data_IF_236828374065
#
_entry.id   IF_236828374065
#
_cell.length_a   1.000
_cell.length_b   1.000
_cell.length_c   1.000
_cell.angle_alpha   90.00
_cell.angle_beta   90.00
_cell.angle_gamma   90.00
#
_symmetry.space_group_name_H-M   'P 1'
#
loop_
_entity.id
_entity.type
_entity.pdbx_description
1 polymer ?
#
# COMPACT_ATOMS: atom_id res chain seq x y z
N UNK A 1 -0.21 11.09 43.57
CA UNK A 1 0.54 10.22 43.35
C UNK A 1 0.14 9.28 42.15
N UNK A 2 0.19 10.17 40.75
CA UNK A 2 -0.25 9.23 39.17
C UNK A 2 0.20 8.16 38.62
N UNK A 3 -0.36 7.05 39.30
CA UNK A 3 -0.01 5.77 38.24
C UNK A 3 -0.40 5.78 36.82
N UNK A 4 0.34 6.24 36.46
CA UNK A 4 0.26 6.04 35.03
C UNK A 4 -0.40 4.74 34.35
N UNK A 5 -1.05 4.51 33.90
CA UNK A 5 -1.53 3.03 33.55
C UNK A 5 -0.73 3.29 31.94
N UNK A 6 0.40 2.81 32.19
CA UNK A 6 1.17 2.20 30.89
C UNK A 6 0.51 1.48 30.27
N UNK A 7 -0.58 1.79 29.85
CA UNK A 7 -1.53 0.69 28.85
C UNK A 7 -0.45 0.23 27.33
N UNK A 8 -0.06 -0.39 27.97
CA UNK A 8 1.14 -0.51 26.86
C UNK A 8 0.67 -1.21 25.11
N UNK A 9 0.29 -0.43 24.16
CA UNK A 9 0.42 -0.47 23.04
C UNK A 9 1.45 -1.41 22.70
N UNK A 10 0.93 -2.72 22.21
CA UNK A 10 2.25 -3.54 21.38
C UNK A 10 3.13 -3.37 21.09
N UNK A 11 4.31 -2.46 21.03
CA UNK A 11 6.00 -2.06 20.24
C UNK A 11 5.26 -0.78 19.11
N UNK A 12 5.06 0.25 19.79
CA UNK A 12 4.53 1.66 19.20
C UNK A 12 5.16 2.11 18.34
N UNK A 13 6.76 2.20 19.20
CA UNK A 13 8.16 2.64 18.76
C UNK A 13 8.42 1.52 17.01
N UNK A 14 7.87 0.58 17.26
CA UNK A 14 8.84 -0.15 15.61
C UNK A 14 7.41 -0.38 14.74
N UNK A 15 6.26 -0.53 15.29
CA UNK A 15 5.09 -0.01 14.22
C UNK A 15 5.09 1.65 13.87
N UNK A 16 5.58 2.75 14.65
CA UNK A 16 6.37 3.83 13.93
C UNK A 16 7.46 3.97 13.11
N UNK A 17 8.45 3.04 13.38
CA UNK A 17 9.66 3.24 12.25
C UNK A 17 9.28 2.66 11.11
N UNK A 18 8.54 1.29 11.54
CA UNK A 18 8.20 0.46 10.27
C UNK A 18 7.29 1.65 9.14
N UNK A 19 6.10 1.55 9.50
CA UNK A 19 5.15 2.78 9.06
C UNK A 19 5.68 4.07 8.12
N UNK A 20 6.64 4.91 8.62
CA UNK A 20 7.71 5.43 8.14
C UNK A 20 8.35 5.29 7.18
N UNK A 21 9.27 4.30 7.53
CA UNK A 21 10.25 3.95 6.20
C UNK A 21 9.13 3.10 4.79
N UNK A 22 7.89 2.53 5.35
CA UNK A 22 7.34 1.86 4.23
C UNK A 22 6.69 2.94 3.60
N UNK A 23 6.20 3.69 4.07
CA UNK A 23 5.56 5.47 3.87
C UNK A 23 6.41 6.05 2.84
N UNK A 24 7.86 6.15 3.63
CA UNK A 24 8.75 7.24 2.48
C UNK A 24 9.17 6.46 1.02
N UNK A 25 9.13 5.30 1.25
CA UNK A 25 9.60 3.99 0.16
C UNK A 25 8.88 4.03 -1.03
N UNK A 26 7.04 3.89 -0.31
CA UNK A 26 5.93 3.92 -0.97
C UNK A 26 5.69 5.33 -2.37
N UNK A 27 6.15 6.41 -1.61
CA UNK A 27 6.22 7.56 -2.14
C UNK A 27 7.28 7.58 -3.45
N UNK A 28 8.51 7.24 -3.16
CA UNK A 28 9.45 7.11 -4.06
C UNK A 28 9.23 6.45 -4.82
N UNK A 29 8.62 4.93 -5.03
CA UNK A 29 8.17 4.61 -5.80
C UNK A 29 7.33 5.10 -6.94
N UNK A 30 6.13 5.59 -6.19
CA UNK A 30 4.89 6.22 -6.83
C UNK A 30 5.48 7.30 -7.88
N UNK A 31 6.85 8.42 -6.93
CA UNK A 31 7.27 9.68 -7.78
C UNK A 31 8.43 8.47 -9.07
N UNK A 32 8.94 7.62 -8.65
CA UNK A 32 9.64 7.22 -9.73
C UNK A 32 8.54 6.74 -10.83
N UNK A 33 7.47 6.07 -11.21
CA UNK A 33 6.91 5.34 -11.95
C UNK A 33 6.46 6.57 -12.88
N UNK A 34 6.08 7.77 -12.13
CA UNK A 34 5.74 9.34 -12.55
C UNK A 34 6.96 9.70 -13.62
N UNK A 35 8.44 9.69 -13.27
CA UNK A 35 9.08 10.10 -13.85
C UNK A 35 9.54 9.10 -14.98
N UNK A 36 9.22 8.04 -15.14
CA UNK A 36 9.26 6.89 -16.38
C UNK A 36 8.26 6.93 -17.17
N UNK A 37 7.26 7.45 -16.59
CA UNK A 37 6.14 8.18 -18.11
C UNK A 37 6.52 9.35 -18.83
N UNK A 38 7.35 10.19 -17.53
CA UNK A 38 7.72 11.52 -18.35
C UNK A 38 8.61 10.95 -19.60
N UNK A 39 9.86 10.38 -19.08
CA UNK A 39 11.08 9.65 -19.69
C UNK A 39 10.37 9.55 -21.17
N UNK A 40 9.87 8.30 -20.59
CA UNK A 40 8.90 7.65 -22.13
C UNK A 40 8.58 8.25 -23.35
N UNK A 41 7.79 9.49 -22.82
CA UNK A 41 7.04 10.61 -23.79
C UNK A 41 8.42 11.34 -24.44
N UNK A 42 9.27 11.56 -23.70
CA UNK A 42 10.47 12.76 -24.23
C UNK A 42 10.52 11.76 -25.09
N UNK A 43 11.52 10.75 -24.86
CA UNK A 43 11.92 9.56 -25.86
C UNK A 43 11.27 9.24 -26.92
N UNK A 44 9.95 9.37 -26.63
CA UNK A 44 9.18 8.69 -27.94
C UNK A 44 9.33 10.38 -28.93
N UNK A 45 9.45 11.28 -28.23
CA UNK A 45 9.16 12.24 -29.13
C UNK A 45 10.46 13.26 -29.83
N UNK A 46 11.20 12.61 -29.24
CA UNK A 46 13.12 12.62 -29.65
C UNK A 46 13.33 11.97 -30.71
N UNK A 47 12.18 9.98 -30.91
CA UNK A 47 12.38 9.41 -32.11
C UNK A 47 11.93 9.89 -33.11
N UNK A 48 10.85 10.08 -33.00
CA UNK A 48 9.70 10.86 -34.01
C UNK A 48 10.55 12.01 -34.77
N UNK A 49 10.94 13.14 -34.00
CA UNK A 49 11.23 14.35 -34.17
C UNK A 49 12.80 13.96 -35.26
N UNK A 50 13.36 13.02 -35.50
CA UNK A 50 14.44 12.66 -35.71
C UNK A 50 14.16 11.35 -36.75
N UNK A 51 13.24 11.01 -37.06
CA UNK A 51 12.65 10.18 -38.34
C UNK A 51 12.49 10.93 -39.65
N UNK A 52 13.06 9.82 -40.15
CA UNK A 52 13.17 10.22 -41.93
C UNK A 52 11.70 10.56 -42.52
N UNK A 53 11.44 11.66 -43.21
CA UNK A 53 10.40 12.29 -44.32
C UNK A 53 9.47 11.28 -44.71
N UNK A 54 8.41 10.97 -44.23
CA UNK A 54 7.57 10.14 -45.23
C UNK A 54 7.43 8.67 -44.09
N UNK A 55 8.37 8.62 -42.83
CA UNK A 55 8.42 7.32 -42.02
C UNK A 55 7.66 7.52 -40.61
N UNK A 56 6.50 7.35 -40.48
CA UNK A 56 5.87 7.27 -38.94
C UNK A 56 6.46 6.15 -38.59
N UNK A 57 7.08 6.30 -37.04
CA UNK A 57 7.64 5.73 -35.90
C UNK A 57 6.67 5.65 -34.89
N UNK A 58 5.87 4.21 -35.07
CA UNK A 58 5.04 3.81 -33.84
C UNK A 58 5.81 2.91 -32.87
N UNK A 59 6.18 3.51 -31.52
CA UNK A 59 6.68 2.80 -30.54
C UNK A 59 5.50 2.20 -29.62
N UNK A 60 5.25 1.03 -29.63
CA UNK A 60 4.72 0.51 -28.37
C UNK A 60 5.05 0.36 -27.86
N UNK A 61 4.60 1.09 -26.74
CA UNK A 61 5.06 0.61 -24.92
C UNK A 61 4.08 0.59 -24.41
N UNK A 62 2.62 -0.30 -24.73
CA UNK A 62 1.40 -0.76 -24.02
C UNK A 62 1.72 -1.45 -22.69
N UNK A 63 2.66 -2.49 -22.99
CA UNK A 63 2.97 -3.80 -21.99
C UNK A 63 3.60 -2.99 -21.04
N UNK A 64 4.58 -2.10 -20.82
CA UNK A 64 5.14 -1.72 -19.74
C UNK A 64 4.28 -0.53 -18.89
N UNK A 65 3.88 0.10 -19.96
CA UNK A 65 3.25 0.95 -19.22
C UNK A 65 1.63 1.05 -18.45
N UNK A 66 1.17 -0.14 -18.69
CA UNK A 66 -0.02 -0.97 -17.99
C UNK A 66 0.47 -1.39 -16.65
N UNK A 67 1.69 -1.81 -16.37
CA UNK A 67 2.26 -2.84 -15.45
C UNK A 67 2.56 -1.64 -14.27
N UNK A 68 3.30 -0.25 -15.28
CA UNK A 68 3.56 0.71 -14.69
C UNK A 68 2.41 1.91 -14.15
N UNK A 69 1.25 1.89 -14.49
CA UNK A 69 -0.16 2.10 -13.76
C UNK A 69 0.01 1.33 -12.20
N UNK A 70 -0.34 0.04 -12.64
CA UNK A 70 -0.24 -1.10 -11.57
C UNK A 70 0.38 -0.78 -10.45
N UNK A 71 1.90 -0.80 -10.85
CA UNK A 71 2.61 -0.27 -9.82
C UNK A 71 2.66 0.72 -9.15
N UNK A 72 2.22 2.25 -9.71
CA UNK A 72 2.00 3.52 -9.06
C UNK A 72 0.75 3.20 -8.53
N UNK A 73 -0.29 2.50 -9.27
CA UNK A 73 -2.17 2.42 -8.08
C UNK A 73 -1.29 1.96 -6.69
N UNK A 74 -0.91 0.63 -7.00
CA UNK A 74 -0.53 -0.18 -5.30
C UNK A 74 0.16 0.78 -4.44
N UNK A 75 1.19 1.75 -5.03
CA UNK A 75 2.25 2.58 -3.94
C UNK A 75 1.44 2.94 -3.54
N UNK A 76 0.64 4.31 -4.66
CA UNK A 76 -0.32 4.99 -3.85
C UNK A 76 -0.92 4.84 -3.10
N UNK A 77 -1.92 3.07 -2.90
CA UNK A 77 -2.79 2.53 -2.12
C UNK A 77 -1.82 1.97 -0.62
N UNK A 78 -0.41 1.71 -0.34
CA UNK A 78 -0.40 1.32 0.45
C UNK A 78 0.36 2.83 1.12
N UNK A 79 0.71 3.67 0.54
CA UNK A 79 0.87 4.81 1.23
C UNK A 79 -0.03 5.74 1.69
N UNK A 80 -1.28 5.50 1.54
CA UNK A 80 -2.63 5.69 1.86
C UNK A 80 -2.19 5.16 3.12
N UNK A 81 -2.41 3.66 2.92
CA UNK A 81 -2.87 2.51 4.30
C UNK A 81 -2.01 2.95 5.05
N UNK A 82 -0.69 3.14 5.14
CA UNK A 82 0.47 3.51 5.82
C UNK A 82 0.44 4.95 6.60
N UNK A 83 -0.09 5.99 6.12
CA UNK A 83 -0.39 7.08 6.40
C UNK A 83 -0.92 7.43 7.63
N UNK A 84 -2.35 6.88 7.69
CA UNK A 84 -3.54 6.63 8.67
C UNK A 84 -3.10 5.93 10.07
N UNK A 85 -2.34 4.92 9.88
CA UNK A 85 -1.68 4.60 11.43
C UNK A 85 -0.64 5.25 11.47
N UNK A 86 0.01 5.74 10.76
CA UNK A 86 1.39 7.10 11.40
C UNK A 86 0.95 8.40 12.10
N UNK A 87 -0.66 8.68 11.50
CA UNK A 87 -0.94 9.86 11.79
C UNK A 87 -1.41 9.29 13.51
N UNK A 88 -2.67 8.14 13.67
CA UNK A 88 -2.79 7.90 14.78
C UNK A 88 -1.94 7.64 15.46
N UNK A 89 -0.67 7.09 15.39
CA UNK A 89 0.21 7.36 16.54
C UNK A 89 1.44 8.03 16.74
N UNK A 90 1.26 9.35 15.73
CA UNK A 90 1.90 10.28 16.20
C UNK A 90 0.90 11.38 16.83
N UNK A 91 -0.15 11.60 16.79
CA UNK A 91 -1.66 11.88 17.52
C UNK A 91 -1.20 11.65 19.18
N UNK A 92 -1.43 10.35 18.98
CA UNK A 92 -1.27 9.56 20.74
C UNK A 92 0.38 9.93 21.32
N UNK A 93 1.20 10.12 20.67
CA UNK A 93 2.54 9.79 21.30
C UNK A 93 2.80 11.80 21.75
N UNK A 94 2.54 12.80 20.51
CA UNK A 94 2.85 14.12 20.52
C UNK A 94 1.76 14.56 21.21
N UNK A 95 0.41 14.13 21.53
CA UNK A 95 -1.08 15.43 22.16
C UNK A 95 -0.81 16.37 20.77
N UNK A 96 -0.78 16.22 19.48
CA UNK A 96 -0.63 17.30 18.60
C UNK A 96 -1.31 17.80 18.39
N UNK A 97 -2.82 17.47 18.23
CA UNK A 97 -4.25 18.06 18.68
C UNK A 97 -4.58 18.60 20.14
N UNK A 98 -4.20 19.76 20.31
CA UNK A 98 -4.68 20.04 21.98
C UNK A 98 -6.35 20.09 21.69
N UNK A 99 -6.89 19.30 22.64
CA UNK A 99 -8.84 19.34 22.76
C UNK A 99 -8.81 20.53 22.04
N UNK A 100 -9.02 21.82 22.75
CA UNK A 100 -9.11 23.14 22.51
C UNK A 100 -9.47 23.28 21.07
N UNK A 101 -8.32 22.66 20.09
CA UNK A 101 -8.38 23.06 18.31
C UNK A 101 -9.39 22.17 17.75
N UNK A 102 -9.83 20.93 18.44
CA UNK A 102 -10.58 19.90 17.72
C UNK A 102 -11.87 20.05 17.78
N UNK A 103 -12.54 21.29 19.04
CA UNK A 103 -14.30 20.99 19.31
C UNK A 103 -14.54 22.49 18.02
N UNK A 104 -13.64 23.84 17.13
CA UNK A 104 -14.26 24.45 16.36
C UNK A 104 -15.09 23.16 14.57
N UNK A 105 -14.44 22.20 14.86
CA UNK A 105 -14.23 21.08 13.67
C UNK A 105 -15.78 19.90 13.94
N UNK A 106 -15.94 20.54 14.77
CA UNK A 106 -17.43 19.03 15.45
C UNK A 106 -16.52 18.24 15.42
N UNK A 107 -15.35 17.82 15.33
CA UNK A 107 -14.91 16.25 15.88
C UNK A 107 -15.07 15.98 17.04
N UNK A 108 -16.31 15.22 17.73
CA UNK A 108 -16.13 14.47 18.82
C UNK A 108 -14.83 13.07 18.79
N UNK A 109 -13.71 14.04 19.36
CA UNK A 109 -12.43 13.03 19.25
C UNK A 109 -13.03 11.68 20.54
N UNK A 110 -13.58 10.83 20.44
CA UNK A 110 -13.45 10.24 21.66
C UNK A 110 -12.49 9.69 22.51
N UNK A 111 -12.65 9.64 23.76
CA UNK A 111 -11.71 10.00 25.17
C UNK A 111 -11.32 8.41 25.33
N UNK A 112 -11.76 7.20 24.51
CA UNK A 112 -12.11 6.22 24.65
C UNK A 112 -10.52 5.41 23.31
N UNK A 113 -9.79 4.66 23.07
CA UNK A 113 -8.62 4.91 22.70
C UNK A 113 -9.32 4.11 21.75
N UNK A 114 -9.25 5.01 20.07
CA UNK A 114 -9.51 5.03 18.86
C UNK A 114 -9.20 3.52 18.06
N UNK A 115 -7.76 3.70 18.54
CA UNK A 115 -6.41 2.97 18.39
C UNK A 115 -7.00 1.53 18.35
N UNK A 116 -8.00 0.68 18.96
CA UNK A 116 -7.91 -0.53 19.69
C UNK A 116 -9.56 -1.05 18.56
N UNK A 117 -10.28 -0.06 18.38
CA UNK A 117 -11.41 -0.58 17.43
C UNK A 117 -10.88 0.02 15.44
N UNK A 118 -9.93 0.53 15.72
CA UNK A 118 -9.34 0.72 14.08
C UNK A 118 -8.29 -0.42 14.03
N UNK A 119 -7.79 -1.05 14.81
CA UNK A 119 -6.83 -1.87 14.39
C UNK A 119 -7.29 -3.28 13.39
N UNK A 120 -8.18 -3.41 13.29
CA UNK A 120 -9.26 -4.75 12.12
C UNK A 120 -8.83 -4.20 11.16
N UNK A 121 -9.44 -2.84 10.65
CA UNK A 121 -9.15 -2.31 9.13
C UNK A 121 -7.92 -1.97 9.37
N UNK A 122 -7.16 -1.74 9.93
CA UNK A 122 -5.62 -1.19 9.97
C UNK A 122 -5.29 -2.60 9.46
N UNK A 123 -5.18 -3.55 10.05
CA UNK A 123 -4.71 -4.99 9.62
C UNK A 123 -4.86 -5.26 8.09
N UNK A 124 -6.28 -5.73 7.59
CA UNK A 124 -7.16 -6.25 6.54
C UNK A 124 -6.21 -4.88 5.53
N UNK A 125 -6.80 -3.46 5.31
CA UNK A 125 -5.77 -2.22 4.11
C UNK A 125 -4.43 -3.12 4.35
N UNK A 126 -3.78 -3.13 5.18
CA UNK A 126 -2.19 -3.29 4.80
C UNK A 126 -2.12 -4.80 4.37
N UNK A 127 -2.42 -5.74 4.68
CA UNK A 127 -2.63 -6.91 4.15
C UNK A 127 -2.90 -7.23 3.08
N UNK A 128 -4.20 -6.30 2.40
CA UNK A 128 -4.64 -6.17 0.85
C UNK A 128 -3.39 -5.47 0.05
N UNK A 129 -3.14 -3.74 0.39
CA UNK A 129 -2.26 -3.47 -0.43
C UNK A 129 -0.98 -3.53 -0.09
N UNK A 130 -0.29 -4.64 0.89
CA UNK A 130 0.84 -5.97 0.72
C UNK A 130 1.04 -6.48 -0.68
N UNK A 131 -0.11 -7.20 -0.25
CA UNK A 131 -0.36 -8.03 -1.63
C UNK A 131 -0.51 -7.59 -2.95
N UNK A 132 -1.43 -6.97 -3.15
CA UNK A 132 -1.16 -5.44 -4.31
C UNK A 132 -0.03 -5.09 -5.01
N UNK A 133 0.86 -4.84 -4.34
CA UNK A 133 2.20 -3.92 -4.21
C UNK A 133 3.13 -5.42 -4.75
N UNK A 134 2.99 -6.48 -4.18
CA UNK A 134 3.34 -7.62 -4.51
C UNK A 134 2.96 -8.06 -5.77
N UNK A 135 1.99 -8.14 -6.03
CA UNK A 135 1.35 -8.50 -7.29
C UNK A 135 1.29 -7.61 -8.40
N UNK A 136 2.28 -6.41 -8.36
CA UNK A 136 2.18 -5.48 -9.57
C UNK A 136 4.06 -5.99 -9.36
N UNK A 137 4.21 -5.84 -8.27
CA UNK A 137 5.98 -5.59 -8.43
C UNK A 137 6.61 -6.94 -9.83
N UNK A 138 6.18 -8.40 -9.00
CA UNK A 138 6.40 -9.22 -9.78
C UNK A 138 6.17 -9.19 -11.59
N UNK A 139 4.92 -9.03 -12.16
CA UNK A 139 5.01 -9.23 -13.31
C UNK A 139 5.24 -7.54 -14.05
N UNK A 140 5.81 -6.28 -12.99
CA UNK A 140 6.56 -5.90 -13.78
C UNK A 140 7.77 -6.15 -13.90
N UNK A 141 8.88 -6.93 -12.72
CA UNK A 141 9.87 -7.40 -13.06
C UNK A 141 10.47 -8.35 -14.32
N UNK A 142 9.18 -9.18 -14.33
CA UNK A 142 9.37 -10.44 -15.43
C UNK A 142 9.12 -9.89 -16.57
N UNK A 143 8.46 -8.56 -16.83
CA UNK A 143 8.34 -7.87 -17.92
C UNK A 143 8.99 -6.84 -18.93
N UNK A 144 9.56 -6.53 -17.66
CA UNK A 144 10.69 -5.53 -17.41
C UNK A 144 12.30 -6.26 -18.03
N UNK A 145 12.34 -7.11 -17.81
CA UNK A 145 13.25 -8.59 -17.93
C UNK A 145 13.39 -9.20 -20.02
N UNK A 146 11.98 -9.28 -19.98
CA UNK A 146 11.86 -10.24 -20.86
C UNK A 146 11.34 -9.67 -22.31
N UNK A 147 10.58 -8.75 -22.20
CA UNK A 147 10.15 -8.00 -23.19
C UNK A 147 10.71 -6.97 -23.31
N UNK A 148 10.92 -6.14 -25.07
CA UNK A 148 11.63 -4.96 -25.60
C UNK A 148 9.89 -4.30 -26.57
N UNK A 149 10.33 -3.06 -26.85
CA UNK A 149 9.72 -2.02 -27.43
C UNK A 149 9.26 -2.56 -28.19
N UNK A 150 7.87 -2.82 -28.91
CA UNK A 150 7.75 -3.39 -29.92
C UNK A 150 7.92 -1.47 -30.91
N UNK A 151 8.84 -1.53 -32.06
CA UNK A 151 9.38 -0.25 -32.18
C UNK A 151 8.76 -0.83 -34.22
N UNK A 152 7.56 -0.22 -34.18
CA UNK A 152 6.96 -0.22 -35.92
C UNK A 152 6.99 0.94 -36.57
N UNK A 153 7.86 1.07 -37.67
CA UNK A 153 8.13 2.02 -38.49
C UNK A 153 7.42 1.61 -39.84
N UNK A 154 6.38 2.67 -39.90
CA UNK A 154 5.73 2.86 -41.24
C UNK A 154 5.60 3.52 -42.41
N UNK A 155 6.20 3.36 -43.26
CA UNK A 155 6.39 4.57 -44.35
C UNK A 155 4.93 4.53 -45.01
N UNK A 156 4.17 5.22 -45.12
CA UNK A 156 2.61 5.29 -45.47
C UNK A 156 2.30 4.52 -44.94
N UNK A 157 1.32 3.35 -45.97
CA UNK A 157 0.62 1.74 -44.79
C UNK A 157 1.62 0.90 -45.23
N UNK A 158 2.52 0.86 -45.55
CA UNK A 158 3.63 -0.74 -45.61
C UNK A 158 4.63 -0.75 -44.22
N UNK A 159 4.85 -1.57 -43.41
CA UNK A 159 6.05 -1.91 -43.02
C UNK A 159 7.28 -1.95 -43.21
N UNK A 160 7.91 -1.18 -42.51
CA UNK A 160 9.16 -1.43 -43.27
C UNK A 160 10.13 -2.63 -42.18
N UNK A 161 11.13 -3.39 -42.89
CA UNK A 161 11.58 -4.32 -42.80
C UNK A 161 12.61 -3.98 -41.04
N UNK A 162 12.36 -5.17 -40.42
CA UNK A 162 13.35 -5.09 -38.47
C UNK A 162 14.57 -4.43 -38.48
N UNK A 163 15.17 -4.52 -39.87
CA UNK A 163 16.94 -4.38 -40.35
C UNK A 163 16.96 -2.99 -40.47
N UNK A 164 15.72 -2.59 -40.71
CA UNK A 164 15.89 -0.86 -40.92
C UNK A 164 15.80 -0.02 -39.68
N UNK A 165 15.01 -0.81 -38.88
CA UNK A 165 14.79 -0.40 -37.37
C UNK A 165 15.83 -0.54 -36.84
N UNK A 166 16.72 -1.83 -36.92
CA UNK A 166 17.90 -1.71 -36.18
C UNK A 166 18.81 -0.72 -36.34
N UNK A 167 19.28 -0.55 -37.62
CA UNK A 167 19.88 0.51 -37.80
C UNK A 167 19.54 2.31 -37.51
N UNK A 168 18.63 2.28 -37.57
CA UNK A 168 17.87 3.36 -36.85
C UNK A 168 18.38 3.71 -35.57
N UNK A 169 18.18 2.41 -34.71
CA UNK A 169 17.91 2.02 -33.74
C UNK A 169 19.48 2.29 -33.14
N UNK A 170 20.54 1.98 -33.91
CA UNK A 170 21.82 1.69 -33.51
C UNK A 170 22.21 3.27 -33.98
N UNK A 171 22.25 3.92 -34.79
CA UNK A 171 22.22 5.59 -35.33
C UNK A 171 21.80 6.66 -34.10
N UNK A 172 20.88 6.16 -33.86
CA UNK A 172 19.89 7.10 -32.66
C UNK A 172 20.66 6.74 -31.03
N UNK A 173 21.40 5.91 -31.29
CA UNK A 173 21.63 5.48 -29.91
C UNK A 173 20.75 4.68 -28.76
N UNK A 174 19.47 4.72 -29.55
CA UNK A 174 18.58 4.09 -28.63
C UNK A 174 18.57 2.85 -28.77
N UNK A 175 18.22 1.99 -27.02
CA UNK A 175 17.81 0.47 -27.45
C UNK A 175 16.75 0.15 -26.85
N UNK A 176 16.01 -0.89 -27.96
CA UNK A 176 14.40 -1.39 -27.63
C UNK A 176 14.45 -2.24 -26.30
N UNK A 177 15.38 -2.48 -25.08
CA UNK A 177 15.49 -3.22 -24.14
C UNK A 177 15.16 -2.92 -22.72
N UNK A 178 13.67 -2.66 -22.89
CA UNK A 178 13.52 -2.06 -20.91
C UNK A 178 14.68 -2.49 -20.29
N UNK A 179 15.22 -3.69 -19.95
CA UNK A 179 16.01 -3.64 -18.90
C UNK A 179 17.66 -2.88 -19.35
N UNK A 180 17.71 -2.42 -20.21
CA UNK A 180 19.04 -1.46 -20.77
C UNK A 180 19.03 -0.12 -20.27
N UNK A 181 17.82 0.45 -19.85
CA UNK A 181 17.13 1.77 -19.31
C UNK A 181 17.53 1.89 -17.97
N UNK A 182 18.79 3.24 -17.46
CA UNK A 182 18.45 2.91 -16.10
C UNK A 182 17.19 3.11 -14.72
N UNK A 183 16.46 4.35 -15.94
CA UNK A 183 15.37 4.32 -14.92
C UNK A 183 14.19 3.13 -14.97
N UNK A 184 14.24 2.24 -15.79
CA UNK A 184 13.37 1.34 -15.47
C UNK A 184 13.37 0.27 -14.61
N UNK A 185 14.77 0.07 -14.37
CA UNK A 185 16.00 -0.49 -13.23
C UNK A 185 15.77 0.12 -11.86
N UNK A 186 15.77 1.28 -11.81
CA UNK A 186 15.83 1.84 -10.20
C UNK A 186 14.24 1.97 -10.00
N UNK A 187 13.05 1.73 -10.85
CA UNK A 187 11.72 2.01 -10.17
C UNK A 187 11.81 0.50 -9.74
N UNK A 188 11.81 -0.51 -10.38
CA UNK A 188 12.24 -1.93 -10.14
C UNK A 188 12.63 -2.03 -8.30
N UNK A 189 13.84 -1.90 -8.64
CA UNK A 189 14.66 -1.99 -7.38
C UNK A 189 14.16 -0.98 -6.51
N UNK A 190 13.20 0.06 -6.26
CA UNK A 190 12.86 0.63 -5.27
C UNK A 190 11.58 0.30 -5.07
N UNK A 191 10.46 -0.28 -5.77
CA UNK A 191 9.54 -1.26 -5.44
C UNK A 191 9.81 -2.55 -4.81
N UNK A 192 10.98 -3.22 -4.95
CA UNK A 192 10.97 -4.60 -4.44
C UNK A 192 11.95 -3.85 -3.27
N UNK A 193 12.47 -2.63 -2.82
CA UNK A 193 12.24 -2.06 -1.43
C UNK A 193 11.28 -2.06 -0.87
N UNK A 194 10.26 -0.89 -0.76
CA UNK A 194 8.86 -0.99 -0.54
C UNK A 194 8.42 -2.00 -0.46
N UNK A 195 8.36 -3.20 -1.32
CA UNK A 195 8.02 -4.65 -0.53
C UNK A 195 8.38 -5.02 0.64
N UNK A 196 10.17 -5.31 0.57
CA UNK A 196 10.87 -5.83 1.60
C UNK A 196 10.09 -4.90 2.72
N UNK A 197 9.73 -3.56 3.49
CA UNK A 197 9.59 -2.73 4.51
C UNK A 197 7.68 -3.06 4.75
N UNK A 198 6.85 -3.02 3.30
CA UNK A 198 5.42 -3.44 3.58
C UNK A 198 5.34 -5.02 4.28
N UNK A 199 5.96 -6.04 4.05
CA UNK A 199 5.67 -7.11 5.12
C UNK A 199 5.96 -7.31 6.21
N UNK A 200 6.90 -6.81 6.74
CA UNK A 200 7.29 -7.08 8.00
C UNK A 200 6.16 -5.79 8.81
N UNK A 201 6.42 -4.71 7.98
CA UNK A 201 4.95 -3.88 9.01
C UNK A 201 3.43 -4.79 9.27
N UNK A 202 2.98 -5.20 7.67
CA UNK A 202 2.06 -6.03 7.65
C UNK A 202 1.85 -6.81 8.90
N UNK A 203 3.16 -8.06 8.99
CA UNK A 203 3.18 -8.87 9.72
C UNK A 203 2.94 -8.34 11.45
N UNK A 204 3.67 -7.58 11.50
CA UNK A 204 3.59 -6.46 13.15
C UNK A 204 1.99 -5.87 13.67
N UNK A 205 1.31 -5.51 12.60
CA UNK A 205 -0.05 -5.08 12.26
C UNK A 205 -0.79 -6.36 12.44
N UNK A 206 -0.43 -7.29 11.97
CA UNK A 206 -1.57 -8.90 12.10
C UNK A 206 -1.09 -9.40 13.81
N UNK A 207 0.07 -9.10 14.14
CA UNK A 207 0.33 -9.92 15.41
C UNK A 207 -0.33 -9.30 16.10
N UNK A 208 -0.17 -8.04 16.43
CA UNK A 208 -0.88 -6.59 16.88
C UNK A 208 -2.32 -6.81 17.41
N UNK A 209 -2.87 -7.31 16.34
CA UNK A 209 -4.36 -7.82 16.25
C UNK A 209 -4.98 -8.76 16.53
N UNK A 210 -4.19 -9.79 16.76
CA UNK A 210 -4.04 -11.48 17.23
C UNK A 210 -3.82 -11.39 18.28
N UNK A 211 -3.09 -10.65 19.50
CA UNK A 211 -2.43 -9.88 20.63
C UNK A 211 -4.05 -8.71 21.24
N UNK A 212 -4.34 -8.34 20.48
CA UNK A 212 -5.83 -7.16 20.72
C UNK A 212 -7.25 -7.66 20.96
N UNK A 213 -7.49 -8.91 20.09
CA UNK A 213 -8.53 -9.10 20.17
C UNK A 213 -9.45 -9.61 21.35
N UNK A 214 -10.33 -9.07 22.16
CA UNK A 214 -10.66 -10.07 23.26
C UNK A 214 -11.24 -11.47 23.07
N UNK A 215 -10.53 -12.51 23.78
CA UNK A 215 -11.31 -13.49 23.73
C UNK A 215 -13.12 -13.21 24.21
N UNK A 216 -13.45 -13.49 23.47
CA UNK A 216 -15.33 -13.85 23.93
C UNK A 216 -15.10 -15.16 24.34
N UNK A 217 -15.25 -14.71 26.05
CA UNK A 217 -14.98 -15.90 26.75
C UNK A 217 -16.57 -16.13 26.84
N UNK A 218 -16.26 -17.64 26.98
CA UNK A 218 -17.41 -18.37 26.75
C UNK A 218 -18.37 -18.36 28.02
N UNK A 219 -18.51 -17.70 28.88
CA UNK A 219 -18.96 -17.21 30.22
C UNK A 219 -20.27 -16.74 30.07
N UNK A 220 -20.86 -15.67 29.05
CA UNK A 220 -21.70 -15.90 28.56
C UNK A 220 -22.93 -16.75 28.48
N UNK A 221 -22.87 -17.95 28.12
CA UNK A 221 -23.73 -19.23 28.17
C UNK A 221 -23.87 -19.63 29.65
N UNK A 222 -22.91 -19.07 30.42
CA UNK A 222 -23.61 -19.76 31.63
C UNK A 222 -24.15 -19.65 32.92
N UNK A 223 -24.54 -18.10 32.08
CA UNK A 223 -25.36 -17.04 32.86
C UNK A 223 -26.73 -17.19 32.47
N UNK A 224 -27.19 -18.22 31.68
CA UNK A 224 -28.65 -18.90 31.50
C UNK A 224 -29.27 -19.60 32.30
N UNK A 225 -28.69 -19.95 33.47
CA UNK A 225 -29.17 -21.18 34.59
C UNK A 225 -30.61 -20.12 35.34
N UNK A 226 -31.86 -21.10 35.08
CA UNK A 226 -32.53 -20.50 35.57
C UNK A 226 -33.12 -21.00 36.86
N UNK A 227 -32.73 -19.85 37.93
CA UNK A 227 -33.05 -19.63 38.99
C UNK A 227 -34.09 -20.62 39.75
N UNK A 228 -34.07 -21.65 40.83
CA UNK A 228 -35.03 -22.44 41.36
C UNK A 228 -35.99 -21.25 42.16
N UNK A 229 -37.03 -21.57 41.69
CA UNK A 229 -38.75 -21.05 42.38
C UNK A 229 -38.82 -21.45 44.13
N UNK A 230 -38.89 -20.11 44.43
CA UNK A 230 -38.89 -20.34 45.99
C UNK A 230 -39.96 -20.97 46.47
N UNK A 231 -39.47 -22.16 46.93
CA UNK A 231 -40.58 -23.10 47.85
C UNK A 231 -41.02 -22.61 49.25
N UNK A 232 -42.66 -22.68 49.08
CA UNK A 232 -43.96 -21.86 49.89
C UNK A 232 -43.38 -22.65 50.90
N UNK A 233 -43.08 -21.96 52.15
CA UNK A 233 -42.99 -22.53 53.56
C UNK A 233 -44.62 -22.85 53.98
N UNK A 234 -44.93 -23.93 54.50
CA UNK A 234 -46.40 -23.82 54.67
C UNK A 234 -46.63 -23.83 56.79
N UNK A 235 -45.95 -22.91 57.33
CA UNK A 235 -46.06 -22.88 58.81
C UNK A 235 -46.55 -21.86 59.42
N UNK A 236 -47.58 -21.65 58.37
CA UNK A 236 -48.25 -20.31 59.62
C UNK A 236 -49.85 -20.86 59.41
N UNK A 237 -50.13 -22.09 60.47
CA UNK A 237 -50.82 -22.44 60.28
C UNK A 237 -51.31 -23.50 61.67
N UNK A 238 -50.24 -22.98 62.89
CA UNK A 238 -51.02 -23.43 64.30
C UNK A 238 -50.41 -22.03 65.14
N UNK A 239 -52.01 -22.09 65.85
CA UNK A 239 -51.88 -21.37 67.16
C UNK A 239 -52.86 -20.65 67.33
N UNK A 240 -54.29 -21.13 67.69
CA UNK A 240 -54.86 -21.01 68.45
C UNK A 240 -55.27 -21.62 69.70
#
# INVERSE_FOLDING_TARGET
MHRATVSTLPMPWTRLILSGLTLVWSIVAGALCVQVFIQGNKRSKFIRSHAPAGVEISVNTNDITHLNIGVFIASSLLSSASSNPLMFLLQDMFHVIPPSAALPWGLRLPTDRISTRTLRMQAITMLVTSVAVVGATIPFTITARQKEAMVVATMGNIKLPDSFVLQLEASLGVTRIYWHTMYIRVVVFVAWISVLFAIPMTAVTVVAWLRGSPREDVTSLSRSSPDPEPEKSKDQLEFA
#
